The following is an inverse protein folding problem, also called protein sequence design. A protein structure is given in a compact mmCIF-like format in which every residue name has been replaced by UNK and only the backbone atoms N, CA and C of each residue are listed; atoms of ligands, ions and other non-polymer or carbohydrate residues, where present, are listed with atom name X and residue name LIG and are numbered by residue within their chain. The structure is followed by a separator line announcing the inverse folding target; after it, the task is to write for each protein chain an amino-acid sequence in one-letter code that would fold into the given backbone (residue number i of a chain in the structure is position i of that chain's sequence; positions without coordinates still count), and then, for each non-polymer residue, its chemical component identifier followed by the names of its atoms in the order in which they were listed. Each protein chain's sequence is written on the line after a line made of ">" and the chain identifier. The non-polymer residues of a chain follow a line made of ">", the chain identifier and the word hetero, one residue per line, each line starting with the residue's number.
data_IF_833177386382
#
_entry.id   IF_833177386382
#
_cell.length_a   1.000
_cell.length_b   1.000
_cell.length_c   1.000
_cell.angle_alpha   90.00
_cell.angle_beta   90.00
_cell.angle_gamma   90.00
#
_symmetry.space_group_name_H-M   'P 1'
#
loop_
_entity.id
_entity.type
_entity.pdbx_description
1 polymer ?
#
# COMPACT_ATOMS: atom_id res chain seq x y z
N UNK A 1 -4.37 -2.24 28.15
CA UNK A 1 -5.69 -1.44 27.76
C UNK A 1 -6.37 -1.90 26.62
N UNK A 2 -7.68 -1.67 26.22
CA UNK A 2 -8.12 -2.48 24.99
C UNK A 2 -8.06 -1.27 23.80
N UNK A 3 -8.13 -1.70 22.61
CA UNK A 3 -8.21 -0.60 21.60
C UNK A 3 -9.32 0.52 21.69
N UNK A 4 -10.36 -0.01 22.36
CA UNK A 4 -11.32 1.43 22.46
C UNK A 4 -10.56 2.27 23.58
N UNK A 5 -9.81 2.31 24.44
CA UNK A 5 -9.26 2.90 25.08
C UNK A 5 -8.18 4.24 24.51
N UNK A 6 -7.16 3.39 24.01
CA UNK A 6 -6.37 3.39 23.36
C UNK A 6 -6.15 4.24 22.21
N UNK A 7 -7.55 4.31 21.87
CA UNK A 7 -8.52 5.50 20.34
C UNK A 7 -8.65 6.54 20.90
N UNK A 8 -9.36 6.56 22.31
CA UNK A 8 -9.96 7.83 22.83
C UNK A 8 -8.82 8.47 23.56
N UNK A 9 -7.62 7.67 23.83
CA UNK A 9 -6.62 8.53 24.33
C UNK A 9 -5.99 9.41 23.02
N UNK A 10 -5.61 8.37 21.74
CA UNK A 10 -4.97 9.08 20.96
C UNK A 10 -5.94 10.46 20.33
N UNK A 11 -7.00 10.34 20.57
CA UNK A 11 -8.09 11.23 20.03
C UNK A 11 -8.55 12.53 20.97
N UNK A 12 -7.75 12.22 22.63
CA UNK A 12 -7.67 12.87 23.25
C UNK A 12 -6.40 13.88 23.31
N UNK A 13 -5.32 13.29 22.53
CA UNK A 13 -3.82 13.75 22.86
C UNK A 13 -4.40 14.90 21.13
N UNK A 14 -4.59 14.14 19.89
CA UNK A 14 -5.41 15.19 19.10
C UNK A 14 -5.44 16.34 19.03
N UNK A 15 -6.46 16.47 19.88
CA UNK A 15 -7.34 17.41 20.09
C UNK A 15 -8.00 18.01 18.62
N UNK A 16 -8.37 17.62 17.91
CA UNK A 16 -9.01 17.88 16.64
C UNK A 16 -9.62 16.81 16.07
N UNK A 17 -10.58 16.93 15.09
CA UNK A 17 -11.25 15.90 13.97
C UNK A 17 -10.13 15.50 13.32
N UNK A 18 -10.14 13.77 13.63
CA UNK A 18 -9.06 12.86 12.86
C UNK A 18 -9.83 11.90 11.94
N UNK A 19 -8.73 11.46 10.80
CA UNK A 19 -9.36 10.22 10.72
C UNK A 19 -8.66 8.92 10.95
N UNK A 20 -9.16 7.74 10.63
CA UNK A 20 -8.69 6.36 11.16
C UNK A 20 -7.35 6.25 10.86
N UNK A 21 -6.59 6.54 9.93
CA UNK A 21 -5.82 6.49 9.63
C UNK A 21 -4.44 7.58 10.30
N UNK A 22 -4.74 8.57 10.52
CA UNK A 22 -4.47 9.74 11.53
C UNK A 22 -4.13 9.11 12.49
N UNK A 23 -5.12 9.14 13.13
CA UNK A 23 -5.58 8.00 14.57
C UNK A 23 -4.57 7.21 14.70
N UNK A 24 -4.55 6.09 13.60
CA UNK A 24 -2.99 4.87 13.88
C UNK A 24 -1.69 5.42 13.75
N UNK A 25 -1.69 6.24 13.15
CA UNK A 25 -0.14 7.12 12.58
C UNK A 25 0.27 8.10 13.97
N UNK A 26 -0.72 8.26 14.67
CA UNK A 26 -0.54 9.07 15.80
C UNK A 26 0.16 7.81 17.42
N UNK A 27 -0.75 6.73 17.43
CA UNK A 27 -0.69 5.81 18.23
C UNK A 27 0.79 4.88 17.61
N UNK A 28 1.43 4.58 16.53
CA UNK A 28 2.08 4.33 16.28
C UNK A 28 3.83 4.70 16.00
N UNK A 29 3.67 6.53 16.08
CA UNK A 29 4.48 7.40 15.97
C UNK A 29 5.04 7.26 18.09
N UNK A 30 4.07 7.48 18.80
CA UNK A 30 3.98 7.39 19.77
C UNK A 30 4.43 5.84 20.29
N UNK A 31 4.20 4.89 20.02
CA UNK A 31 4.20 3.26 20.11
C UNK A 31 3.51 3.39 21.52
N UNK A 32 2.28 3.60 21.45
CA UNK A 32 1.41 3.84 22.25
C UNK A 32 0.74 2.07 22.22
N UNK A 33 1.11 1.39 21.02
CA UNK A 33 0.39 0.14 20.47
C UNK A 33 0.96 -0.98 21.67
N UNK A 34 2.11 -0.71 22.51
CA UNK A 34 2.87 -1.10 23.14
C UNK A 34 2.57 -1.55 24.69
N UNK A 35 1.13 -0.53 25.02
CA UNK A 35 0.04 -1.05 25.79
C UNK A 35 -0.98 -1.51 25.91
N UNK A 36 -1.25 -1.98 24.62
CA UNK A 36 -2.06 -3.36 24.57
C UNK A 36 -2.06 -4.27 25.65
N UNK A 37 -3.37 -4.73 25.95
CA UNK A 37 -3.02 -6.39 26.24
C UNK A 37 -2.65 -7.20 25.97
N UNK A 38 -2.92 -7.15 23.97
CA UNK A 38 -2.65 -7.84 23.26
C UNK A 38 -1.08 -7.85 22.75
N UNK A 39 -0.44 -6.89 23.15
CA UNK A 39 0.95 -7.02 22.53
C UNK A 39 2.00 -7.50 23.43
N UNK A 40 2.40 -8.16 22.16
CA UNK A 40 3.75 -8.82 23.06
C UNK A 40 5.37 -8.57 23.02
N UNK A 41 6.25 -8.00 23.74
CA UNK A 41 7.61 -7.43 23.20
C UNK A 41 8.32 -8.64 22.46
N UNK A 42 7.96 -9.90 22.45
CA UNK A 42 8.98 -10.99 21.51
C UNK A 42 8.80 -11.02 20.22
N UNK A 43 7.46 -10.47 19.92
CA UNK A 43 6.98 -10.51 18.93
C UNK A 43 6.44 -9.07 17.78
N UNK A 44 6.45 -7.96 19.36
CA UNK A 44 6.58 -6.39 18.47
C UNK A 44 5.19 -6.26 18.02
N UNK A 45 4.92 -6.08 16.74
CA UNK A 45 3.55 -5.58 16.04
C UNK A 45 2.83 -6.43 16.23
N UNK A 46 3.07 -7.54 14.38
CA UNK A 46 2.65 -8.67 14.56
C UNK A 46 1.87 -9.03 15.62
N UNK A 47 2.14 -8.88 16.85
CA UNK A 47 1.20 -9.82 18.16
C UNK A 47 -0.17 -9.26 18.22
N UNK A 48 -0.11 -7.95 17.88
CA UNK A 48 -1.45 -7.04 17.95
C UNK A 48 -2.54 -7.46 16.38
N UNK A 49 -1.83 -8.31 15.85
CA UNK A 49 -2.57 -8.46 14.67
C UNK A 49 -2.37 -7.93 13.45
N UNK A 50 -2.88 -8.61 11.81
CA UNK A 50 -1.97 -8.09 10.75
C UNK A 50 -2.25 -6.75 10.06
N UNK A 51 -4.05 -6.70 10.88
CA UNK A 51 -4.03 -4.72 10.27
C UNK A 51 -4.86 -3.95 12.04
N UNK A 52 -3.93 -3.67 12.33
CA UNK A 52 -4.49 -2.74 14.18
C UNK A 52 -5.22 -1.92 12.93
N UNK A 53 -4.66 -1.04 12.19
CA UNK A 53 -4.98 0.09 11.86
C UNK A 53 -6.48 -0.16 11.45
N UNK A 54 -7.10 -1.30 10.60
CA UNK A 54 -8.39 -1.64 10.59
C UNK A 54 -9.23 -1.95 12.02
N UNK A 55 -8.62 -2.40 12.70
CA UNK A 55 -9.13 -2.78 13.72
C UNK A 55 -9.86 -1.77 14.79
N UNK A 56 -8.52 -0.38 14.92
CA UNK A 56 -9.41 0.74 15.37
C UNK A 56 -10.59 1.71 14.43
N UNK A 57 -9.95 1.50 13.13
CA UNK A 57 -11.04 2.13 12.35
C UNK A 57 -13.02 1.39 12.82
N UNK A 58 -12.45 -0.20 13.14
CA UNK A 58 -13.53 -0.83 13.26
C UNK A 58 -14.31 -0.03 14.55
N UNK A 59 -13.15 -0.03 15.82
CA UNK A 59 -13.51 0.46 16.54
C UNK A 59 -14.21 1.97 16.99
N UNK A 60 -13.51 2.74 16.04
CA UNK A 60 -14.38 4.00 15.67
C UNK A 60 -15.83 4.30 15.31
N UNK A 61 -16.35 2.98 14.38
CA UNK A 61 -17.27 3.20 13.42
C UNK A 61 -18.31 2.60 14.19
N UNK A 62 -17.79 1.46 15.15
CA UNK A 62 -19.03 1.20 16.29
C UNK A 62 -19.27 1.89 17.58
N UNK A 63 -18.77 2.60 17.85
CA UNK A 63 -18.23 3.83 18.57
C UNK A 63 -19.28 4.87 18.12
N UNK A 64 -18.80 5.47 17.03
CA UNK A 64 -19.45 6.74 16.44
C UNK A 64 -21.50 6.15 16.51
N UNK A 65 -21.77 4.79 15.86
CA UNK A 65 -23.11 5.00 15.93
C UNK A 65 -23.74 4.44 17.17
N UNK A 66 -23.27 4.02 18.35
CA UNK A 66 -23.89 4.11 19.79
C UNK A 66 -24.34 5.31 20.08
N UNK A 67 -25.92 5.72 20.53
CA UNK A 67 -26.44 6.34 20.92
C UNK A 67 -25.35 7.22 21.72
N UNK A 68 -24.89 6.12 22.75
CA UNK A 68 -24.22 7.03 24.06
C UNK A 68 -22.85 6.78 23.83
N UNK A 69 -22.60 6.52 22.45
CA UNK A 69 -21.29 6.68 22.32
C UNK A 69 -20.14 7.08 22.55
N UNK A 70 -18.70 7.40 22.85
CA UNK A 70 -17.45 8.31 23.29
C UNK A 70 -17.68 9.06 22.16
N UNK A 71 -17.72 8.82 20.82
CA UNK A 71 -16.79 9.39 19.53
C UNK A 71 -18.31 9.73 18.88
N UNK A 72 -17.59 10.94 18.08
CA UNK A 72 -18.90 11.21 16.58
C UNK A 72 -18.17 11.14 15.41
N UNK A 73 -18.36 10.59 14.75
CA UNK A 73 -18.15 11.01 13.19
C UNK A 73 -19.14 11.66 12.41
N UNK A 74 -17.91 12.84 11.86
CA UNK A 74 -18.15 13.49 10.44
C UNK A 74 -17.32 13.59 9.28
N UNK A 75 -18.46 14.22 8.14
CA UNK A 75 -17.73 13.99 6.94
C UNK A 75 -18.03 12.81 6.35
N UNK A 76 -17.66 12.38 5.07
CA UNK A 76 -17.94 11.00 4.42
C UNK A 76 -16.71 10.88 3.11
N UNK A 77 -15.34 11.77 2.67
CA UNK A 77 -14.37 11.10 2.27
C UNK A 77 -13.27 12.38 2.44
N UNK A 78 -12.41 12.15 3.33
CA UNK A 78 -12.44 10.99 4.68
C UNK A 78 -13.27 11.24 5.74
N UNK A 79 -14.09 9.82 6.35
CA UNK A 79 -14.71 9.99 7.64
C UNK A 79 -13.56 10.53 8.67
N UNK A 80 -14.08 11.63 9.40
CA UNK A 80 -13.06 12.10 10.49
C UNK A 80 -14.13 11.96 11.71
N UNK A 81 -13.30 11.80 13.38
CA UNK A 81 -13.65 11.29 14.34
C UNK A 81 -12.95 12.23 15.24
N UNK A 82 -13.99 12.43 16.26
CA UNK A 82 -13.86 13.19 17.61
C UNK A 82 -14.42 12.89 18.29
N UNK A 83 -14.25 12.82 19.72
CA UNK A 83 -14.76 12.53 21.11
C UNK A 83 -15.83 13.90 21.39
N UNK A 84 -17.02 13.26 21.94
CA UNK A 84 -18.27 14.24 22.01
C UNK A 84 -17.72 14.65 23.08
N UNK A 85 -18.75 16.07 23.12
CA UNK A 85 -18.09 16.59 24.33
C UNK A 85 -18.38 17.03 25.66
N UNK A 86 -19.42 15.96 25.67
CA UNK A 86 -20.28 15.24 27.02
C UNK A 86 -18.98 14.44 27.72
N UNK A 87 -17.65 13.88 26.76
CA UNK A 87 -16.49 13.10 27.27
C UNK A 87 -15.60 13.91 27.96
N UNK A 88 -15.69 14.10 28.36
CA UNK A 88 -14.34 15.09 29.55
C UNK A 88 -13.89 14.07 30.77
N UNK A 89 -14.17 12.78 30.76
CA UNK A 89 -13.27 11.69 31.12
C UNK A 89 -11.67 12.00 31.29
N UNK A 90 -11.17 12.12 32.35
CA UNK A 90 -9.54 11.92 32.31
C UNK A 90 -9.37 10.14 32.10
N UNK A 91 -8.83 10.22 31.14
CA UNK A 91 -8.39 9.36 30.46
C UNK A 91 -7.23 9.23 31.41
N UNK A 92 -6.79 7.46 31.79
CA UNK A 92 -5.40 7.48 31.96
C UNK A 92 -4.16 8.02 31.53
N UNK A 93 -3.39 8.86 32.00
CA UNK A 93 -2.47 9.30 31.46
C UNK A 93 -1.33 8.12 31.19
N UNK A 94 -0.81 8.00 29.35
CA UNK A 94 0.06 6.96 29.32
C UNK A 94 1.11 7.84 29.31
N UNK A 95 2.64 7.07 29.30
CA UNK A 95 3.58 7.81 29.25
C UNK A 95 3.91 8.29 28.01
N UNK A 96 4.19 9.54 27.83
CA UNK A 96 4.36 9.52 26.76
C UNK A 96 6.10 10.21 26.78
N UNK A 97 6.94 9.93 25.67
CA UNK A 97 8.19 10.21 25.71
C UNK A 97 8.29 11.66 26.14
N UNK A 98 8.95 12.42 27.29
CA UNK A 98 9.26 13.68 27.66
C UNK A 98 9.75 14.51 26.75
N UNK A 99 10.27 14.07 25.57
CA UNK A 99 10.70 15.39 24.67
C UNK A 99 9.75 15.43 23.62
N UNK A 100 8.43 16.32 23.48
CA UNK A 100 7.77 16.75 22.67
C UNK A 100 7.78 18.12 22.49
N UNK A 101 9.01 19.05 22.07
CA UNK A 101 8.27 20.14 21.82
C UNK A 101 7.51 20.11 20.21
N UNK A 102 6.39 20.73 20.49
CA UNK A 102 5.56 20.49 19.25
C UNK A 102 5.77 20.55 18.10
N UNK A 103 6.55 19.82 17.38
CA UNK A 103 6.34 19.11 15.98
C UNK A 103 5.31 19.84 15.08
N UNK A 104 5.59 20.54 14.41
CA UNK A 104 4.43 21.32 13.26
C UNK A 104 4.41 20.32 12.85
N UNK A 105 2.65 20.31 12.23
CA UNK A 105 1.99 19.27 12.10
C UNK A 105 2.61 18.27 10.62
N UNK A 106 3.13 16.87 11.33
CA UNK A 106 4.00 16.19 10.63
C UNK A 106 3.22 15.60 8.81
N UNK A 107 3.93 16.42 8.13
CA UNK A 107 3.30 15.98 6.67
C UNK A 107 3.42 14.35 6.68
N UNK A 108 1.80 14.30 6.45
CA UNK A 108 1.37 12.97 6.12
C UNK A 108 2.40 12.56 5.60
N UNK A 109 2.96 11.29 5.24
CA UNK A 109 3.84 10.34 5.12
C UNK A 109 2.76 9.60 4.11
N UNK A 110 1.78 10.52 3.06
CA UNK A 110 0.93 10.31 1.93
C UNK A 110 1.90 8.99 1.42
N UNK A 111 1.32 7.78 1.89
CA UNK A 111 0.71 6.57 1.83
C UNK A 111 1.44 6.66 0.25
N UNK A 112 2.43 6.36 -0.67
CA UNK A 112 3.03 6.67 -1.76
C UNK A 112 2.12 6.29 -2.58
N UNK A 113 1.03 6.84 -3.54
CA UNK A 113 0.52 6.56 -4.09
C UNK A 113 0.55 6.00 -6.00
N UNK A 114 1.24 5.12 -5.33
CA UNK A 114 1.85 4.65 -6.73
C UNK A 114 0.37 3.85 -7.32
N UNK A 115 0.02 3.62 -8.71
CA UNK A 115 -0.76 2.96 -10.17
C UNK A 115 0.40 1.55 -10.32
N UNK A 116 -0.79 0.80 -10.70
CA UNK A 116 -0.15 -0.28 -11.34
C UNK A 116 0.79 -0.46 -12.14
N UNK A 117 1.09 0.77 -13.01
CA UNK A 117 1.91 1.19 -13.98
C UNK A 117 3.37 1.83 -13.96
N UNK A 118 3.62 1.85 -12.27
CA UNK A 118 4.10 2.23 -11.68
C UNK A 118 5.34 0.69 -11.68
N UNK A 119 4.59 -0.26 -11.60
CA UNK A 119 5.59 -1.73 -11.61
C UNK A 119 6.12 -2.22 -12.81
N UNK A 120 5.86 -1.24 -14.13
CA UNK A 120 6.29 -1.56 -15.53
C UNK A 120 7.95 -1.56 -15.53
N UNK A 121 8.45 -0.22 -15.27
CA UNK A 121 10.14 0.23 -15.48
C UNK A 121 10.86 -0.98 -14.23
N UNK A 122 10.33 -1.33 -12.89
CA UNK A 122 10.99 -2.09 -12.23
C UNK A 122 11.02 -3.59 -12.77
N UNK A 123 10.03 -4.00 -13.62
CA UNK A 123 9.49 -5.44 -14.28
C UNK A 123 11.03 -6.00 -15.35
N UNK A 124 10.47 -4.20 -16.28
CA UNK A 124 11.62 -4.12 -17.72
C UNK A 124 12.78 -4.53 -17.21
N UNK A 125 13.34 -3.18 -15.68
CA UNK A 125 15.16 -3.31 -15.27
C UNK A 125 15.07 -4.97 -15.05
N UNK A 126 13.84 -5.80 -14.47
CA UNK A 126 14.28 -7.64 -13.69
C UNK A 126 14.61 -8.28 -15.23
N UNK A 127 13.49 -7.92 -15.83
CA UNK A 127 13.51 -9.09 -17.16
C UNK A 127 15.20 -9.07 -17.93
N UNK A 128 15.43 -7.20 -18.16
CA UNK A 128 16.67 -7.18 -18.98
C UNK A 128 18.16 -8.12 -18.15
N UNK A 129 17.96 -8.22 -16.72
CA UNK A 129 18.98 -8.45 -15.91
C UNK A 129 18.67 -9.81 -15.29
N UNK A 130 17.81 -10.15 -15.40
CA UNK A 130 18.11 -11.99 -15.01
C UNK A 130 18.00 -12.69 -15.58
N UNK A 131 18.86 -13.43 -15.56
CA UNK A 131 19.82 -14.44 -16.24
C UNK A 131 18.72 -15.61 -17.11
N UNK A 132 18.18 -16.08 -16.45
CA UNK A 132 16.67 -16.82 -16.90
C UNK A 132 16.07 -16.05 -18.25
N UNK A 133 15.57 -15.00 -18.45
CA UNK A 133 14.67 -13.65 -19.07
C UNK A 133 15.75 -13.23 -20.22
N UNK A 134 17.16 -12.46 -19.63
CA UNK A 134 17.81 -11.80 -20.74
C UNK A 134 16.65 -11.09 -21.51
N UNK A 135 16.13 -10.70 -21.36
CA UNK A 135 14.79 -10.41 -22.12
C UNK A 135 14.14 -8.88 -22.40
N UNK A 136 14.63 -8.18 -23.45
CA UNK A 136 14.23 -6.73 -23.85
C UNK A 136 12.59 -6.32 -23.35
N UNK A 137 11.51 -6.00 -23.05
CA UNK A 137 10.50 -5.55 -22.04
C UNK A 137 9.98 -4.38 -23.21
N UNK A 138 8.37 -4.54 -22.99
CA UNK A 138 7.41 -3.72 -23.72
C UNK A 138 5.95 -3.33 -23.19
N UNK A 139 5.29 -2.48 -22.42
CA UNK A 139 4.49 -1.94 -21.91
C UNK A 139 3.46 -1.82 -23.29
N UNK A 140 2.19 -3.16 -23.33
CA UNK A 140 1.15 -2.68 -24.36
C UNK A 140 0.51 -1.76 -23.73
N UNK A 141 -0.22 -0.51 -24.46
CA UNK A 141 -1.25 0.60 -24.44
C UNK A 141 -2.01 -0.09 -24.52
N UNK A 142 -3.20 -0.54 -24.13
CA UNK A 142 -4.58 -0.95 -25.17
C UNK A 142 -5.67 0.08 -24.39
N UNK A 143 -5.46 1.34 -23.90
CA UNK A 143 -6.06 2.76 -24.30
C UNK A 143 -6.25 3.39 -25.37
N UNK A 144 -5.59 3.19 -25.67
CA UNK A 144 -5.67 3.37 -27.26
C UNK A 144 -6.37 2.60 -28.57
N UNK A 145 -7.03 1.91 -28.43
CA UNK A 145 -8.00 1.55 -28.92
C UNK A 145 -9.15 1.76 -29.33
N UNK A 146 -8.89 2.58 -30.83
CA UNK A 146 -10.31 3.86 -30.92
C UNK A 146 -12.00 2.74 -31.32
N UNK A 147 -11.67 1.69 -31.29
CA UNK A 147 -12.89 0.52 -32.12
C UNK A 147 -13.69 -0.59 -31.29
N UNK A 148 -13.43 -0.85 -29.86
CA UNK A 148 -14.17 -1.19 -29.48
C UNK A 148 -14.83 -0.98 -28.13
N UNK A 149 -15.94 -1.58 -27.84
CA UNK A 149 -16.98 -1.78 -26.61
C UNK A 149 -16.06 -2.34 -25.07
N UNK A 150 -15.96 -1.32 -24.47
CA UNK A 150 -15.59 -0.82 -23.35
C UNK A 150 -15.23 -2.02 -22.19
N UNK A 151 -14.39 -3.22 -22.59
CA UNK A 151 -14.39 -4.13 -21.86
C UNK A 151 -13.77 -5.37 -22.33
N UNK A 152 -14.37 -5.22 -24.02
CA UNK A 152 -13.49 -6.31 -24.59
C UNK A 152 -11.92 -6.96 -24.87
N UNK A 153 -11.65 -5.39 -24.87
CA UNK A 153 -9.74 -5.78 -24.86
C UNK A 153 -9.12 -5.84 -23.43
N UNK A 154 -9.92 -6.16 -22.84
CA UNK A 154 -9.42 -6.04 -21.05
C UNK A 154 -8.74 -7.57 -21.06
N UNK A 155 -9.30 -8.76 -21.44
CA UNK A 155 -8.98 -10.24 -21.88
C UNK A 155 -8.23 -10.29 -22.92
N UNK A 156 -8.11 -9.74 -24.03
CA UNK A 156 -7.64 -9.81 -25.44
C UNK A 156 -5.95 -9.62 -25.53
N UNK A 157 -5.28 -8.81 -24.20
CA UNK A 157 -3.77 -8.55 -24.66
C UNK A 157 -3.20 -8.58 -23.24
N UNK A 158 -1.87 -9.04 -23.08
CA UNK A 158 -1.42 -8.51 -21.89
C UNK A 158 -0.74 -7.43 -21.77
N UNK A 159 -0.44 -6.94 -20.54
CA UNK A 159 -0.11 -5.59 -19.65
C UNK A 159 1.38 -4.91 -20.43
N UNK A 160 2.15 -6.10 -20.56
CA UNK A 160 3.17 -6.17 -20.94
C UNK A 160 3.79 -7.62 -22.23
N UNK A 161 4.37 -7.30 -22.76
CA UNK A 161 5.63 -8.24 -23.09
C UNK A 161 7.17 -8.40 -23.40
N UNK A 162 7.77 -9.17 -22.82
CA UNK A 162 9.39 -9.50 -23.57
C UNK A 162 9.68 -10.27 -24.43
N UNK A 163 10.70 -10.03 -24.97
CA UNK A 163 11.27 -11.39 -26.14
C UNK A 163 12.67 -11.10 -25.94
N UNK A 164 13.46 -12.68 -25.71
CA UNK A 164 14.51 -12.97 -25.62
C UNK A 164 14.98 -13.54 -26.89
N UNK A 165 16.06 -13.23 -27.24
CA UNK A 165 16.36 -13.25 -28.78
C UNK A 165 17.51 -14.54 -28.42
N UNK A 166 17.47 -15.81 -27.98
CA UNK A 166 18.46 -17.00 -27.77
C UNK A 166 19.62 -17.12 -28.85
N UNK A 167 19.06 -16.44 -30.14
CA UNK A 167 20.42 -16.67 -30.90
C UNK A 167 21.53 -15.13 -30.74
N UNK A 168 21.05 -14.46 -30.18
CA UNK A 168 21.72 -13.39 -29.96
C UNK A 168 22.92 -13.31 -29.03
N UNK A 169 23.16 -14.35 -28.28
CA UNK A 169 24.39 -14.66 -27.17
C UNK A 169 24.97 -15.64 -28.02
N UNK A 170 25.02 -16.09 -29.43
CA UNK A 170 25.78 -17.35 -30.20
C UNK A 170 27.28 -16.48 -30.38
N UNK A 171 28.34 -17.37 -29.69
CA UNK A 171 29.62 -16.46 -29.71
C UNK A 171 30.49 -16.36 -30.96
N UNK A 172 29.51 -17.23 -32.67
CA UNK A 172 30.12 -17.19 -33.69
C UNK A 172 29.35 -16.13 -34.68
N UNK A 173 30.22 -14.82 -34.61
CA UNK A 173 29.27 -13.47 -35.45
C UNK A 173 29.10 -14.43 -37.18
N UNK A 174 29.45 -15.93 -37.75
CA UNK A 174 28.90 -16.16 -38.66
C UNK A 174 28.18 -16.92 -38.86
N UNK A 175 27.59 -17.59 -37.40
CA UNK A 175 26.52 -17.99 -37.24
C UNK A 175 25.36 -17.30 -37.00
N UNK A 176 25.59 -16.52 -36.39
CA UNK A 176 24.05 -15.23 -36.21
C UNK A 176 24.19 -14.49 -37.56
N UNK A 177 24.83 -14.53 -38.35
CA UNK A 177 24.87 -14.10 -39.98
C UNK A 177 23.93 -15.21 -41.11
N UNK A 178 24.50 -16.48 -40.41
CA UNK A 178 23.73 -17.55 -40.91
C UNK A 178 22.23 -17.95 -40.53
N UNK A 179 22.14 -17.65 -39.41
CA UNK A 179 20.63 -17.68 -38.49
C UNK A 179 19.80 -16.60 -39.34
N UNK A 180 19.95 -15.05 -39.99
CA UNK A 180 19.62 -13.87 -40.18
C UNK A 180 18.72 -14.70 -41.41
N UNK A 181 18.84 -15.50 -41.98
CA UNK A 181 18.92 -16.16 -43.33
C UNK A 181 17.82 -17.29 -43.05
N UNK A 182 16.98 -17.50 -41.61
CA UNK A 182 16.09 -18.60 -41.61
C UNK A 182 15.07 -17.07 -41.14
N UNK A 183 13.93 -17.45 -41.82
CA UNK A 183 12.45 -17.08 -41.45
C UNK A 183 11.84 -17.08 -39.90
N UNK A 184 12.63 -18.01 -39.63
CA UNK A 184 12.00 -18.32 -37.99
C UNK A 184 13.27 -18.23 -37.22
N UNK A 185 13.78 -17.46 -36.22
CA UNK A 185 14.70 -17.36 -35.34
C UNK A 185 14.29 -17.65 -34.14
N UNK A 186 15.20 -18.91 -33.45
CA UNK A 186 14.72 -18.76 -31.69
C UNK A 186 14.74 -17.86 -31.04
N UNK A 187 13.88 -17.51 -30.91
CA UNK A 187 13.15 -16.75 -30.12
C UNK A 187 12.01 -16.64 -28.77
N UNK A 188 12.16 -16.61 -27.37
CA UNK A 188 11.23 -16.19 -26.87
C UNK A 188 10.60 -15.42 -26.56
N UNK A 189 9.26 -15.67 -26.36
CA UNK A 189 7.97 -14.43 -26.33
C UNK A 189 7.30 -14.81 -24.53
N UNK A 190 7.13 -13.83 -23.84
CA UNK A 190 6.52 -13.80 -22.27
C UNK A 190 5.67 -12.65 -22.78
N UNK A 191 4.65 -13.33 -22.13
CA UNK A 191 3.41 -12.57 -21.89
C UNK A 191 3.29 -12.02 -20.38
N UNK A 192 3.09 -11.16 -20.15
CA UNK A 192 3.08 -10.52 -18.68
C UNK A 192 1.62 -9.56 -17.96
N UNK A 193 0.90 -10.39 -17.26
CA UNK A 193 -0.40 -9.62 -16.27
C UNK A 193 0.21 -9.24 -15.13
N UNK A 194 0.09 -7.81 -15.05
CA UNK A 194 0.41 -7.21 -13.94
C UNK A 194 -0.45 -6.51 -12.99
N UNK A 195 -0.58 -6.62 -11.63
CA UNK A 195 -1.51 -6.40 -10.81
C UNK A 195 -1.13 -5.86 -9.48
N UNK A 196 -1.98 -5.24 -8.68
CA UNK A 196 -1.86 -4.27 -7.59
C UNK A 196 -1.87 -5.15 -6.20
#
# INVERSE_FOLDING_TARGET
>A
MTYLELTLYALQQLAHPASASEIWGFIEQNRLYAELDSYNPEQGLPSIGKTPWDTVGAVLYVEAKKPDGKITAQGSRPKLFSLRQAFSGSLKALPLPENTDVLPPTIQTKRARFHERDLHPLLCKFLAEHPVFAAQSRTIFHEKSGKSQKGADKWLYPDMVGVQFEYADYEHGSLQAWMRKFDRLPIKIFSFEIKK
#
